data_IF_403726199146
#
_entry.id   IF_403726199146
#
_cell.length_a   1.000
_cell.length_b   1.000
_cell.length_c   1.000
_cell.angle_alpha   90.00
_cell.angle_beta   90.00
_cell.angle_gamma   90.00
#
_symmetry.space_group_name_H-M   'P 1'
#
loop_
_entity.id
_entity.type
_entity.pdbx_description
1 polymer ?
#
# COMPACT_ATOMS: atom_id res chain seq x y z
N UNK A 1 16.69 15.27 24.66
CA UNK A 1 15.43 15.39 23.39
C UNK A 1 14.78 14.08 22.93
N UNK A 2 14.08 13.60 23.58
CA UNK A 2 13.92 11.90 23.02
C UNK A 2 12.87 12.97 21.48
N UNK A 3 13.39 12.08 20.50
CA UNK A 3 12.97 12.15 19.03
C UNK A 3 11.56 11.03 18.99
N UNK A 4 9.99 11.25 19.41
CA UNK A 4 9.77 10.40 19.08
C UNK A 4 9.55 9.27 17.83
N UNK A 5 9.64 8.05 17.43
CA UNK A 5 9.29 7.51 15.95
C UNK A 5 8.53 7.96 15.10
N UNK A 6 7.28 8.05 15.81
CA UNK A 6 6.07 9.01 15.10
C UNK A 6 5.49 8.98 15.86
N UNK A 7 4.59 10.86 15.59
CA UNK A 7 3.16 11.20 16.55
C UNK A 7 2.34 11.56 15.39
N UNK A 8 1.14 11.34 15.44
CA UNK A 8 -0.11 12.40 14.95
C UNK A 8 0.33 13.68 14.84
N UNK A 9 -0.11 14.34 14.15
CA UNK A 9 -0.59 15.80 14.30
C UNK A 9 -2.27 16.26 14.17
N UNK A 10 -2.67 16.60 15.59
CA UNK A 10 -4.05 16.56 15.25
C UNK A 10 -4.50 18.01 16.20
N UNK A 11 -5.51 18.77 14.97
CA UNK A 11 -5.73 19.86 15.87
C UNK A 11 -7.15 20.29 16.03
N UNK A 12 -8.04 21.36 16.38
CA UNK A 12 -9.11 21.29 17.18
C UNK A 12 -9.79 21.05 15.80
N UNK A 13 -9.67 21.03 14.82
CA UNK A 13 -10.76 21.21 13.45
C UNK A 13 -10.93 19.52 13.51
N UNK A 14 -9.56 18.69 13.47
CA UNK A 14 -10.03 17.10 13.36
C UNK A 14 -10.61 16.23 14.83
N UNK A 15 -10.33 16.82 15.23
CA UNK A 15 -11.10 16.33 17.20
C UNK A 15 -12.88 16.99 16.68
N UNK A 16 -13.23 18.06 16.25
CA UNK A 16 -14.44 18.76 15.79
C UNK A 16 -15.35 17.45 14.75
N UNK A 17 -14.68 17.63 13.99
CA UNK A 17 -15.17 16.38 12.62
C UNK A 17 -14.92 15.14 13.26
N UNK A 18 -14.29 14.97 13.81
CA UNK A 18 -14.82 13.37 14.69
C UNK A 18 -16.44 13.46 15.46
N UNK A 19 -15.73 14.51 16.48
CA UNK A 19 -17.50 14.33 17.27
C UNK A 19 -18.43 15.05 16.48
N UNK A 20 -18.68 15.47 15.37
CA UNK A 20 -19.70 15.85 14.03
C UNK A 20 -19.96 14.49 13.92
N UNK A 21 -19.28 13.34 13.01
CA UNK A 21 -19.77 12.19 12.81
C UNK A 21 -20.26 10.98 13.63
N UNK A 22 -19.75 11.00 15.43
CA UNK A 22 -19.95 10.86 16.09
C UNK A 22 -21.62 10.72 16.62
N UNK A 23 -21.64 12.34 16.36
CA UNK A 23 -23.18 13.01 17.02
C UNK A 23 -24.15 12.39 15.57
N UNK A 24 -23.80 11.74 14.15
CA UNK A 24 -24.46 11.72 13.26
C UNK A 24 -25.11 10.49 13.52
N UNK A 25 -24.60 9.09 14.65
CA UNK A 25 -24.93 7.66 15.06
C UNK A 25 -24.33 6.92 13.21
N UNK A 26 -24.33 7.35 12.20
CA UNK A 26 -23.48 6.52 10.73
C UNK A 26 -22.20 6.38 10.98
N UNK A 27 -21.52 5.35 11.23
CA UNK A 27 -20.08 5.46 11.68
C UNK A 27 -19.42 4.20 10.23
N UNK A 28 -20.56 3.97 9.53
CA UNK A 28 -20.05 3.18 8.72
C UNK A 28 -20.89 3.34 6.76
N UNK A 29 -19.78 3.71 6.18
CA UNK A 29 -19.94 4.49 4.78
C UNK A 29 -20.94 5.38 5.01
N UNK A 30 -20.39 6.52 5.96
CA UNK A 30 -21.15 7.94 5.90
C UNK A 30 -20.36 8.71 4.81
N UNK A 31 -21.12 9.84 5.10
CA UNK A 31 -20.78 10.96 3.95
C UNK A 31 -19.32 11.26 4.01
N UNK A 32 -18.37 11.25 5.27
CA UNK A 32 -16.79 11.54 5.51
C UNK A 32 -16.24 10.39 4.68
N UNK A 33 -16.45 9.33 4.41
CA UNK A 33 -15.88 8.44 3.70
C UNK A 33 -16.28 8.47 2.19
N UNK A 34 -17.41 8.90 2.01
CA UNK A 34 -17.60 9.14 0.45
C UNK A 34 -16.99 10.84 0.15
N UNK A 35 -16.59 11.44 0.69
CA UNK A 35 -15.95 13.26 1.02
C UNK A 35 -14.20 12.37 0.31
N UNK A 36 -13.90 12.06 1.15
CA UNK A 36 -12.34 11.27 1.43
C UNK A 36 -12.24 10.95 0.03
N UNK A 37 -12.79 9.93 -0.22
CA UNK A 37 -12.60 9.13 -1.57
C UNK A 37 -12.61 9.60 -2.86
N UNK A 38 -14.13 10.69 -2.72
CA UNK A 38 -14.08 11.75 -4.13
C UNK A 38 -12.76 12.32 -3.95
N UNK A 39 -11.97 13.17 -2.29
CA UNK A 39 -10.88 14.00 -2.28
C UNK A 39 -9.81 13.47 -3.28
N UNK A 40 -9.45 12.11 -2.53
CA UNK A 40 -8.09 11.01 -3.00
C UNK A 40 -8.28 10.88 -4.45
N UNK A 41 -9.92 10.63 -4.84
CA UNK A 41 -9.62 10.49 -6.37
C UNK A 41 -9.18 11.85 -7.06
N UNK A 42 -9.50 12.98 -6.43
CA UNK A 42 -9.29 13.91 -7.69
C UNK A 42 -7.94 13.90 -7.11
N UNK A 43 -7.13 14.26 -6.48
CA UNK A 43 -5.41 14.31 -6.04
C UNK A 43 -4.81 13.52 -6.40
N UNK A 44 -5.04 12.18 -6.84
CA UNK A 44 -4.47 11.39 -7.52
C UNK A 44 -4.47 10.86 -9.03
N UNK A 45 -5.60 11.88 -9.44
CA UNK A 45 -6.50 11.60 -10.96
C UNK A 45 -6.85 10.23 -10.89
N UNK A 46 -7.17 9.35 -10.00
CA UNK A 46 -7.66 8.10 -10.48
C UNK A 46 -8.97 7.91 -11.20
N UNK A 47 -9.65 7.21 -11.59
CA UNK A 47 -10.88 6.69 -12.42
C UNK A 47 -11.77 6.24 -11.20
N UNK A 48 -11.13 5.30 -10.05
CA UNK A 48 -11.88 5.55 -8.75
C UNK A 48 -11.40 5.35 -7.51
N UNK A 49 -12.19 5.34 -6.37
CA UNK A 49 -11.04 5.45 -5.24
C UNK A 49 -12.14 4.97 -4.19
N UNK A 50 -11.75 3.81 -3.69
CA UNK A 50 -12.49 2.99 -2.76
C UNK A 50 -11.50 2.86 -0.90
N UNK A 51 -12.10 3.71 0.03
CA UNK A 51 -11.73 3.29 1.19
C UNK A 51 -11.55 1.84 1.81
N UNK A 52 -10.78 1.47 2.74
CA UNK A 52 -10.23 0.09 3.30
C UNK A 52 -9.97 0.40 4.46
N UNK A 53 -10.11 -0.68 5.42
CA UNK A 53 -9.84 -0.57 7.14
C UNK A 53 -8.62 -0.47 7.10
N UNK A 54 -7.78 -0.99 6.50
CA UNK A 54 -6.20 -0.86 6.36
C UNK A 54 -5.69 -0.89 5.33
N UNK A 55 -4.27 -0.67 5.19
CA UNK A 55 -3.54 -0.94 3.76
C UNK A 55 -3.19 -2.29 3.11
N UNK A 56 -2.86 -3.05 4.60
CA UNK A 56 -3.36 -4.45 4.19
C UNK A 56 -4.66 -4.96 3.80
N UNK A 57 -6.05 -4.85 3.75
CA UNK A 57 -7.11 -4.96 3.09
C UNK A 57 -7.33 -4.40 1.75
N UNK A 58 -6.42 -3.20 1.61
CA UNK A 58 -6.43 -2.59 0.37
C UNK A 58 -5.15 -3.47 -0.65
N UNK A 59 -4.24 -3.89 -0.18
CA UNK A 59 -3.53 -4.74 -1.09
C UNK A 59 -3.97 -6.52 -1.36
N UNK A 60 -4.56 -7.20 -0.38
CA UNK A 60 -5.69 -8.15 -0.12
C UNK A 60 -6.47 -7.88 -1.01
N UNK A 61 -7.38 -6.74 -1.16
CA UNK A 61 -8.45 -6.77 -2.50
C UNK A 61 -7.96 -6.48 -3.59
N UNK A 62 -7.00 -5.84 -3.80
CA UNK A 62 -5.86 -5.76 -4.92
C UNK A 62 -5.80 -6.92 -5.60
N UNK A 63 -5.09 -7.99 -4.78
CA UNK A 63 -4.49 -9.41 -5.20
C UNK A 63 -6.06 -10.04 -5.85
N UNK A 64 -6.80 -10.13 -4.42
CA UNK A 64 -8.10 -11.04 -5.18
C UNK A 64 -8.71 -10.62 -6.18
N UNK A 65 -9.07 -9.49 -6.44
CA UNK A 65 -9.98 -8.76 -7.49
C UNK A 65 -9.22 -8.99 -8.62
N UNK A 66 -7.58 -9.09 -8.81
CA UNK A 66 -7.24 -9.77 -9.88
C UNK A 66 -6.71 -10.98 -9.97
N UNK A 67 -7.35 -11.91 -9.28
CA UNK A 67 -7.29 -13.06 -9.58
C UNK A 67 -6.06 -13.95 -9.15
N UNK A 68 -5.19 -13.25 -8.72
CA UNK A 68 -3.91 -13.34 -7.81
C UNK A 68 -3.86 -14.58 -6.83
N UNK A 69 -3.42 -15.44 -6.84
CA UNK A 69 -3.39 -17.02 -6.10
C UNK A 69 -2.31 -18.20 -5.92
N UNK A 70 -2.97 -18.99 -5.45
CA UNK A 70 -1.98 -20.45 -5.66
C UNK A 70 -1.14 -20.46 -7.45
N UNK A 71 0.43 -20.34 -7.09
CA UNK A 71 1.24 -20.65 -8.57
C UNK A 71 1.29 -19.43 -8.82
N UNK A 72 1.00 -18.50 -8.38
CA UNK A 72 1.44 -16.84 -8.82
C UNK A 72 2.35 -16.91 -7.72
N UNK A 73 3.56 -15.77 -8.59
CA UNK A 73 4.63 -15.27 -7.75
C UNK A 73 4.43 -13.45 -7.67
N UNK A 74 4.69 -12.96 -6.30
CA UNK A 74 4.74 -11.36 -6.35
C UNK A 74 5.74 -11.24 -5.78
N UNK A 75 6.87 -10.15 -6.72
CA UNK A 75 8.08 -9.56 -6.02
C UNK A 75 7.54 -8.48 -5.17
N UNK A 76 8.43 -8.83 -3.61
CA UNK A 76 8.04 -7.94 -2.27
C UNK A 76 9.89 -7.37 -2.43
N UNK A 77 9.55 -6.28 -1.69
CA UNK A 77 11.09 -5.70 -1.04
C UNK A 77 11.05 -6.81 0.25
N UNK A 78 12.18 -6.90 0.82
CA UNK A 78 12.78 -7.56 2.05
C UNK A 78 12.71 -6.47 2.87
N UNK A 79 12.94 -5.26 3.29
CA UNK A 79 12.71 -4.82 3.70
C UNK A 79 11.55 -3.63 3.98
N UNK A 80 10.13 -4.36 4.29
CA UNK A 80 9.09 -3.51 4.06
C UNK A 80 8.37 -4.29 5.58
N UNK A 81 7.47 -3.48 5.88
CA UNK A 81 6.27 -4.34 6.91
C UNK A 81 5.46 -5.55 6.35
N UNK A 82 5.81 -6.37 7.73
CA UNK A 82 4.95 -8.07 7.10
C UNK A 82 3.81 -7.78 6.62
N UNK A 83 2.96 -7.04 6.81
CA UNK A 83 1.52 -6.94 6.63
C UNK A 83 1.61 -6.68 4.41
N UNK A 84 2.97 -6.90 3.91
CA UNK A 84 2.95 -6.19 2.66
C UNK A 84 3.35 -7.79 2.23
N UNK A 85 3.81 -9.01 2.46
CA UNK A 85 4.20 -9.99 2.87
C UNK A 85 2.98 -10.91 3.12
N UNK A 86 2.31 -10.70 3.85
CA UNK A 86 0.65 -11.19 4.61
C UNK A 86 -0.23 -11.00 3.22
N UNK A 87 0.05 -9.90 2.80
CA UNK A 87 -1.09 -9.46 1.83
C UNK A 87 -1.17 -10.59 0.50
N UNK A 88 -0.22 -11.07 0.60
CA UNK A 88 0.20 -12.07 -0.43
C UNK A 88 -0.20 -13.31 -0.18
N UNK A 89 0.53 -14.17 0.66
CA UNK A 89 -0.08 -15.07 1.11
C UNK A 89 -1.27 -15.38 1.67
N UNK A 90 -2.14 -14.72 2.02
CA UNK A 90 -3.91 -14.40 2.28
C UNK A 90 -4.29 -14.85 0.79
N UNK A 91 -3.77 -14.91 -0.10
CA UNK A 91 -4.60 -14.98 -1.25
C UNK A 91 -3.97 -16.62 -1.85
N UNK A 92 -2.72 -16.88 -1.14
CA UNK A 92 -1.89 -18.50 -1.57
C UNK A 92 -1.03 -18.08 -2.72
N UNK A 93 -0.76 -16.81 -2.54
CA UNK A 93 0.25 -16.50 -3.71
C UNK A 93 1.78 -16.66 -3.03
N UNK A 94 2.66 -17.03 -3.90
CA UNK A 94 4.25 -16.63 -3.41
C UNK A 94 4.94 -15.99 -3.24
N UNK A 95 5.60 -14.75 -2.14
CA UNK A 95 6.08 -13.98 -2.31
C UNK A 95 7.54 -14.53 -2.60
N UNK A 96 8.15 -13.43 -3.24
CA UNK A 96 9.57 -13.52 -4.04
C UNK A 96 10.25 -12.36 -3.50
N UNK A 97 11.22 -12.62 -2.70
CA UNK A 97 11.85 -11.32 -2.08
C UNK A 97 12.94 -10.64 -2.68
N UNK A 98 13.23 -9.87 -3.05
CA UNK A 98 14.43 -8.64 -3.75
C UNK A 98 15.07 -8.40 -2.57
N UNK A 99 16.48 -7.60 -2.45
CA UNK A 99 16.87 -7.25 -1.29
C UNK A 99 16.95 -5.71 -1.73
N UNK A 100 17.16 -4.92 -0.84
CA UNK A 100 16.58 -3.30 -0.45
C UNK A 100 18.39 -3.00 -1.09
N UNK A 101 17.75 -1.98 -1.69
CA UNK A 101 19.20 -0.89 -1.99
C UNK A 101 20.12 -0.56 -1.09
N UNK A 102 21.32 -0.33 -0.68
CA UNK A 102 22.03 0.06 0.77
C UNK A 102 22.00 1.61 0.47
N UNK A 103 21.44 2.36 -0.62
CA UNK A 103 21.57 3.82 -0.57
C UNK A 103 20.49 4.39 0.08
N UNK A 104 19.33 3.80 -0.07
CA UNK A 104 17.69 4.15 0.55
C UNK A 104 16.90 3.23 0.75
N UNK A 105 17.46 2.07 0.96
CA UNK A 105 16.39 1.09 1.54
C UNK A 105 15.47 0.76 0.77
N UNK A 106 15.25 1.47 -0.35
CA UNK A 106 13.71 1.01 -1.15
C UNK A 106 14.34 -0.75 -2.38
N UNK A 107 13.58 -0.98 -2.38
CA UNK A 107 13.50 -2.10 -3.20
C UNK A 107 14.94 -2.47 -4.55
N UNK A 108 15.92 -3.24 -4.54
CA UNK A 108 17.04 -3.30 -5.65
C UNK A 108 16.72 -3.26 -6.94
N UNK A 109 16.24 -2.69 -7.58
CA UNK A 109 15.77 -2.67 -8.68
C UNK A 109 16.85 -3.71 -10.08
N UNK A 110 17.78 -3.70 -10.04
CA UNK A 110 18.84 -4.31 -11.08
C UNK A 110 18.42 -5.80 -9.95
N UNK A 111 18.05 -6.16 -9.21
CA UNK A 111 17.42 -7.62 -8.37
C UNK A 111 16.19 -7.77 -9.05
N UNK A 112 15.38 -6.90 -9.21
CA UNK A 112 14.17 -7.30 -9.72
C UNK A 112 13.84 -8.21 -10.44
N UNK A 113 14.83 -7.90 -11.82
CA UNK A 113 15.21 -8.67 -13.71
C UNK A 113 15.29 -10.42 -12.81
N UNK A 114 16.23 -10.00 -11.98
CA UNK A 114 16.97 -11.78 -11.93
C UNK A 114 15.77 -12.78 -11.44
N UNK A 115 14.67 -11.79 -10.53
CA UNK A 115 13.68 -12.70 -9.61
C UNK A 115 12.41 -13.00 -10.86
N UNK A 116 12.31 -12.19 -11.91
CA UNK A 116 11.41 -12.53 -12.69
C UNK A 116 11.29 -14.07 -13.37
N UNK A 117 10.09 -14.71 -13.29
CA UNK A 117 9.84 -15.99 -13.97
C UNK A 117 8.31 -15.87 -14.59
N UNK A 118 7.63 -16.71 -15.06
CA UNK A 118 6.42 -17.02 -15.72
C UNK A 118 5.67 -16.77 -14.93
N UNK A 119 5.85 -17.05 -13.78
CA UNK A 119 4.85 -17.02 -12.51
C UNK A 119 4.43 -15.47 -11.36
N UNK A 120 5.31 -14.89 -12.21
CA UNK A 120 5.64 -13.34 -11.94
C UNK A 120 4.39 -12.78 -12.60
N UNK A 121 3.37 -12.01 -11.26
CA UNK A 121 2.15 -11.42 -11.47
C UNK A 121 2.00 -9.97 -11.51
N UNK A 122 3.00 -9.78 -9.71
CA UNK A 122 2.90 -7.98 -9.63
C UNK A 122 4.25 -8.12 -9.22
N UNK A 123 4.85 -6.56 -9.08
CA UNK A 123 5.81 -6.31 -8.38
C UNK A 123 4.82 -5.22 -7.42
N UNK A 124 5.60 -5.31 -6.29
CA UNK A 124 4.76 -4.54 -5.14
C UNK A 124 6.01 -4.03 -4.66
N UNK A 125 5.53 -2.86 -4.60
CA UNK A 125 6.95 -1.37 -4.41
C UNK A 125 6.52 -0.78 -3.27
N UNK A 126 7.21 -0.39 -2.19
CA UNK A 126 7.20 0.25 -1.19
C UNK A 126 8.30 1.61 -0.72
N UNK A 127 7.54 2.80 -1.36
CA UNK A 127 7.98 4.33 -0.62
C UNK A 127 8.82 4.01 0.72
N UNK A 128 9.94 3.49 0.57
CA UNK A 128 10.50 3.09 2.24
C UNK A 128 10.82 4.53 2.99
N UNK A 129 10.53 4.70 4.27
CA UNK A 129 10.29 6.31 4.65
C UNK A 129 9.90 6.82 4.24
N UNK A 130 8.97 7.13 2.94
CA UNK A 130 9.00 8.12 2.05
C UNK A 130 9.72 8.41 0.99
N UNK A 131 10.46 7.78 0.53
CA UNK A 131 11.50 7.86 0.12
C UNK A 131 11.31 7.17 -1.48
N UNK A 132 10.77 7.92 -2.65
CA UNK A 132 10.34 7.44 -3.60
C UNK A 132 10.84 6.73 -4.61
N UNK A 133 10.59 5.33 -4.96
CA UNK A 133 11.43 4.27 -5.41
C UNK A 133 11.37 4.54 -7.24
N UNK A 134 12.19 4.12 -8.37
CA UNK A 134 12.09 5.22 -9.10
C UNK A 134 11.10 4.22 -10.15
N UNK A 135 10.29 4.70 -9.65
CA UNK A 135 9.08 4.19 -10.54
C UNK A 135 8.87 3.87 -12.07
N UNK A 136 9.83 5.05 -12.98
CA UNK A 136 10.05 5.03 -14.24
C UNK A 136 10.70 3.60 -14.38
N UNK A 137 11.96 2.96 -13.99
CA UNK A 137 12.60 2.11 -14.35
C UNK A 137 11.53 0.96 -13.73
N UNK A 138 10.69 1.07 -12.93
CA UNK A 138 10.18 -0.26 -12.64
C UNK A 138 9.30 -0.23 -13.41
N UNK A 139 8.35 0.71 -13.88
CA UNK A 139 7.43 0.22 -15.25
C UNK A 139 7.85 0.28 -16.08
N UNK A 140 9.44 -0.24 -16.61
CA UNK A 140 9.91 -0.84 -17.47
C UNK A 140 9.91 -2.00 -18.00
N UNK A 141 10.17 -2.74 -16.78
CA UNK A 141 10.63 -4.01 -15.85
C UNK A 141 8.73 -4.47 -16.09
N UNK A 142 7.72 -3.88 -15.52
CA UNK A 142 6.24 -4.19 -15.45
C UNK A 142 5.89 -4.80 -17.07
#
# INVERSE_FOLDING_TARGET
MKIPFGKPILDKTDIEGVKKVLKTGILVHGKKTQEFELKFKNFTKSKYSISTSSCTSAMHLFYFTNKIGPGDEVIVPSQTHLATVHAVELVGAKPVFVDSSFIDGNINIKDIEKKITKKTKVINVVHYLGIPVDMPAILKIA
#
